data_IF_589280104837
#
_entry.id   IF_589280104837
#
_cell.length_a   1.000
_cell.length_b   1.000
_cell.length_c   1.000
_cell.angle_alpha   90.00
_cell.angle_beta   90.00
_cell.angle_gamma   90.00
#
_symmetry.space_group_name_H-M   'P 1'
#
loop_
_entity.id
_entity.type
_entity.pdbx_description
1 polymer ?
#
# COMPACT_ATOMS: atom_id res chain seq x y z
N UNK A 1 -6.40 -7.47 6.61
CA UNK A 1 -6.65 -7.88 5.12
C UNK A 1 -5.65 -7.71 4.29
N UNK A 2 -5.13 -9.34 3.81
CA UNK A 2 -3.83 -9.24 2.66
C UNK A 2 -4.83 -10.33 1.82
N UNK A 3 -5.76 -9.55 0.87
CA UNK A 3 -6.12 -10.09 0.20
C UNK A 3 -5.68 -9.80 -1.11
N UNK A 4 -5.14 -10.96 -1.50
CA UNK A 4 -4.67 -10.61 -3.23
C UNK A 4 -5.75 -10.91 -3.84
N UNK A 5 -6.38 -10.29 -5.47
CA UNK A 5 -7.25 -10.95 -6.02
C UNK A 5 -6.81 -11.98 -6.65
N UNK A 6 -7.80 -12.49 -7.22
CA UNK A 6 -7.73 -14.59 -8.12
C UNK A 6 -6.19 -14.30 -9.10
N UNK A 7 -5.84 -12.94 -9.62
CA UNK A 7 -4.70 -12.63 -10.49
C UNK A 7 -3.46 -12.99 -9.36
N UNK A 8 -3.27 -13.38 -8.33
CA UNK A 8 -2.33 -12.99 -7.35
C UNK A 8 -1.63 -11.50 -7.29
N UNK A 9 -2.37 -10.52 -7.85
CA UNK A 9 -1.87 -9.12 -7.75
C UNK A 9 -2.81 -8.29 -6.11
N UNK A 10 -2.21 -7.75 -6.40
CA UNK A 10 -3.14 -6.77 -4.96
C UNK A 10 -4.42 -5.86 -5.93
N UNK A 11 -5.55 -5.94 -5.24
CA UNK A 11 -6.92 -5.20 -5.57
C UNK A 11 -6.24 -3.55 -6.09
N UNK A 12 -6.42 -2.93 -7.16
CA UNK A 12 -6.92 -1.43 -7.00
C UNK A 12 -7.95 -1.16 -6.30
N UNK A 13 -8.14 0.29 -5.80
CA UNK A 13 -8.70 0.62 -4.91
C UNK A 13 -8.81 2.44 -5.17
N UNK A 14 -9.63 3.21 -5.10
CA UNK A 14 -9.51 4.73 -4.96
C UNK A 14 -9.87 4.69 -3.33
N UNK A 15 -9.10 5.94 -2.81
CA UNK A 15 -8.97 6.50 -1.44
C UNK A 15 -9.04 7.86 -0.99
N UNK A 16 -9.52 8.79 -0.02
CA UNK A 16 -9.55 9.95 0.19
C UNK A 16 -8.72 10.17 1.69
N UNK A 17 -7.91 10.44 1.83
CA UNK A 17 -7.39 10.40 3.05
C UNK A 17 -6.94 12.18 3.90
N UNK A 18 -7.09 12.50 5.17
CA UNK A 18 -6.58 13.59 5.64
C UNK A 18 -5.62 13.59 6.14
N UNK A 19 -4.70 14.43 5.77
CA UNK A 19 -3.44 14.73 6.80
C UNK A 19 -3.38 15.41 7.56
N UNK A 20 -2.05 14.95 8.71
CA UNK A 20 -2.41 15.60 10.29
C UNK A 20 -1.75 16.94 9.54
N UNK A 21 -1.53 18.58 9.97
CA UNK A 21 -1.01 19.47 10.19
C UNK A 21 -0.01 19.35 11.51
N UNK A 22 1.16 19.09 11.50
CA UNK A 22 1.72 19.09 12.91
C UNK A 22 1.85 20.22 13.33
N UNK A 23 2.07 21.38 13.24
CA UNK A 23 1.86 22.81 13.62
C UNK A 23 0.59 23.48 14.39
N UNK A 24 -0.33 23.07 13.63
CA UNK A 24 -1.50 23.30 14.24
C UNK A 24 -2.11 22.09 15.14
N UNK A 25 -1.79 20.89 14.61
CA UNK A 25 -2.27 19.92 15.50
C UNK A 25 -3.69 19.23 15.16
N UNK A 26 -4.28 20.29 14.15
CA UNK A 26 -5.57 19.56 12.96
C UNK A 26 -5.44 18.81 12.08
N UNK A 27 -6.44 18.11 11.60
CA UNK A 27 -6.56 18.02 10.35
C UNK A 27 -6.01 18.53 9.24
N UNK A 28 -4.81 18.39 8.27
CA UNK A 28 -4.25 19.24 6.96
C UNK A 28 -5.27 18.52 5.96
N UNK A 29 -4.30 19.15 4.87
CA UNK A 29 -4.99 19.08 3.42
C UNK A 29 -5.42 17.07 3.41
N UNK A 30 -6.88 17.21 2.25
CA UNK A 30 -7.55 15.59 1.93
C UNK A 30 -6.06 15.90 0.69
N UNK A 31 -5.97 14.55 0.78
CA UNK A 31 -5.40 13.72 -0.26
C UNK A 31 -6.10 12.63 -0.67
N UNK A 32 -6.68 13.12 -2.28
CA UNK A 32 -7.23 11.99 -2.95
C UNK A 32 -6.17 10.82 -3.79
N UNK A 33 -6.41 9.69 -3.78
CA UNK A 33 -5.77 9.09 -4.72
C UNK A 33 -7.09 7.87 -5.18
N UNK A 34 -7.27 8.20 -6.89
CA UNK A 34 -7.82 7.44 -7.52
C UNK A 34 -7.83 6.18 -7.83
N UNK A 35 -6.29 6.05 -8.07
CA UNK A 35 -6.13 4.54 -8.30
C UNK A 35 -4.92 3.74 -7.12
N UNK A 36 -5.17 3.41 -6.26
CA UNK A 36 -3.98 2.59 -5.57
C UNK A 36 -4.21 1.34 -5.25
N UNK A 37 -2.51 0.47 -4.82
CA UNK A 37 -3.01 -0.77 -4.55
C UNK A 37 -2.03 -0.77 -3.66
N UNK A 38 -2.38 -2.03 -2.12
CA UNK A 38 -1.54 -1.97 -1.46
C UNK A 38 -0.18 -2.54 -1.10
N UNK A 39 0.75 -2.23 -1.08
CA UNK A 39 2.11 -2.40 -0.75
C UNK A 39 2.23 -4.07 -0.15
N UNK A 40 2.45 -5.17 -1.22
CA UNK A 40 2.51 -6.77 -0.77
C UNK A 40 3.06 -6.96 -1.95
N UNK A 41 3.73 -8.62 -1.50
CA UNK A 41 4.38 -9.51 -2.17
C UNK A 41 2.97 -9.73 -3.26
N UNK A 42 3.20 -9.53 -4.90
CA UNK A 42 2.15 -10.38 -5.26
C UNK A 42 3.14 -11.74 -6.23
N UNK A 43 2.15 -12.22 -6.56
CA UNK A 43 1.71 -13.81 -7.45
C UNK A 43 3.01 -12.80 -8.61
N UNK A 44 4.61 -13.66 -8.86
CA UNK A 44 5.07 -13.71 -9.78
C UNK A 44 4.39 -14.37 -10.94
N UNK A 45 3.84 -13.57 -12.42
CA UNK A 45 3.34 -15.08 -13.23
C UNK A 45 4.15 -15.01 -14.21
N UNK A 46 5.80 -15.00 -14.06
CA UNK A 46 6.95 -15.33 -14.76
C UNK A 46 7.47 -16.31 -13.80
N UNK A 47 7.35 -16.74 -12.75
CA UNK A 47 8.15 -17.71 -11.95
C UNK A 47 8.56 -18.86 -13.04
N UNK A 48 8.23 -19.84 -13.98
CA UNK A 48 8.63 -20.75 -14.61
C UNK A 48 9.22 -20.41 -16.15
N UNK A 49 9.51 -18.85 -16.07
CA UNK A 49 10.58 -18.19 -17.07
C UNK A 49 11.85 -18.97 -17.37
N UNK A 50 12.71 -18.73 -18.39
CA UNK A 50 13.96 -19.26 -18.67
C UNK A 50 14.69 -17.69 -17.56
N UNK A 51 14.08 -16.86 -17.59
CA UNK A 51 14.96 -15.89 -17.43
C UNK A 51 14.71 -15.77 -15.51
N UNK A 52 13.74 -16.31 -15.07
CA UNK A 52 13.61 -16.63 -13.60
C UNK A 52 14.41 -17.71 -13.61
N UNK A 53 14.56 -18.53 -13.74
CA UNK A 53 15.73 -19.58 -13.93
C UNK A 53 16.61 -19.36 -13.39
N UNK A 54 17.37 -18.25 -14.18
CA UNK A 54 18.84 -17.91 -14.87
C UNK A 54 19.11 -16.85 -13.51
N UNK A 55 18.06 -16.37 -12.77
CA UNK A 55 18.19 -15.42 -11.44
C UNK A 55 18.86 -16.08 -10.43
N UNK A 56 19.76 -16.67 -10.25
CA UNK A 56 20.39 -16.93 -9.22
C UNK A 56 20.35 -15.90 -8.10
N UNK A 57 19.07 -15.73 -6.96
CA UNK A 57 19.31 -14.77 -6.26
C UNK A 57 19.59 -14.62 -4.51
N UNK A 58 20.74 -14.59 -5.07
CA UNK A 58 21.48 -15.31 -3.74
C UNK A 58 21.02 -14.60 -2.59
N UNK A 59 20.36 -15.38 -1.60
CA UNK A 59 19.69 -14.96 -0.57
C UNK A 59 20.11 -13.53 0.59
N UNK A 60 20.56 -12.36 0.04
CA UNK A 60 20.99 -11.52 0.90
C UNK A 60 20.19 -11.70 1.95
N UNK A 61 20.85 -11.66 3.27
CA UNK A 61 19.74 -11.51 4.74
C UNK A 61 19.29 -10.22 4.59
N UNK A 62 18.30 -10.26 3.94
CA UNK A 62 17.27 -9.11 4.54
C UNK A 62 16.96 -8.86 5.70
N UNK A 63 17.37 -7.69 6.43
CA UNK A 63 17.16 -7.95 7.64
C UNK A 63 15.31 -6.87 7.58
N UNK A 64 14.81 -7.38 7.62
CA UNK A 64 13.22 -7.01 7.31
C UNK A 64 12.71 -6.47 9.06
N UNK A 65 12.87 -5.32 9.12
CA UNK A 65 12.40 -4.46 9.84
C UNK A 65 10.67 -4.99 10.06
N UNK A 66 10.30 -5.19 11.40
CA UNK A 66 8.88 -4.93 11.59
C UNK A 66 8.12 -3.63 11.28
N UNK A 67 7.67 -3.10 10.47
CA UNK A 67 7.11 -2.14 10.34
C UNK A 67 5.81 -1.50 11.77
N UNK A 68 5.48 -2.61 12.32
CA UNK A 68 4.25 -2.20 13.74
C UNK A 68 3.09 -1.49 12.47
N UNK A 69 2.71 -1.83 11.86
CA UNK A 69 1.26 -1.07 11.23
C UNK A 69 0.34 -0.97 11.96
N UNK A 70 0.38 -2.15 12.82
CA UNK A 70 -1.49 -2.35 13.59
C UNK A 70 -0.69 -1.32 14.50
N UNK A 71 -0.02 -1.26 15.26
CA UNK A 71 0.12 -0.44 16.91
C UNK A 71 0.13 1.09 15.93
N UNK A 72 0.51 1.19 14.92
CA UNK A 72 1.40 2.65 14.18
C UNK A 72 -0.13 3.14 13.31
N UNK A 73 -0.93 2.63 13.34
CA UNK A 73 -2.55 2.24 12.74
C UNK A 73 -1.92 3.45 11.52
N UNK A 74 -0.68 2.61 10.27
CA UNK A 74 -0.23 2.83 9.32
C UNK A 74 -0.26 2.00 7.96
N UNK A 75 -0.88 2.37 7.07
CA UNK A 75 -0.49 0.84 5.51
C UNK A 75 0.33 2.11 4.94
N UNK A 76 0.99 1.04 3.70
CA UNK A 76 1.82 1.57 2.45
C UNK A 76 1.10 1.79 1.90
N UNK A 77 0.53 2.16 0.73
CA UNK A 77 -0.47 2.14 -0.74
C UNK A 77 1.12 2.62 -1.70
N UNK A 78 0.55 1.74 -2.74
CA UNK A 78 0.92 2.16 -4.01
C UNK A 78 0.28 2.56 -5.07
N UNK A 79 0.66 4.09 -5.22
CA UNK A 79 -0.30 5.06 -6.00
C UNK A 79 0.31 4.43 -7.55
N UNK A 80 -0.88 4.26 -8.79
CA UNK A 80 -0.59 4.32 -9.75
C UNK A 80 -0.97 5.42 -10.72
N UNK A 81 -0.18 5.55 -11.97
CA UNK A 81 0.23 4.76 -12.54
C UNK A 81 2.06 5.30 -12.30
N UNK A 82 2.25 6.31 -11.31
CA UNK A 82 3.30 6.77 -11.23
C UNK A 82 4.07 5.55 -10.12
N UNK A 83 3.78 4.53 -9.39
CA UNK A 83 4.37 3.93 -8.58
C UNK A 83 5.20 4.51 -7.44
N UNK A 84 4.85 5.19 -6.83
CA UNK A 84 5.04 6.19 -5.87
C UNK A 84 4.46 5.08 -4.24
N UNK A 85 5.30 5.15 -3.62
CA UNK A 85 5.00 4.63 -2.37
C UNK A 85 4.69 5.46 -1.27
N UNK A 86 3.32 5.44 -0.79
CA UNK A 86 3.29 6.47 0.35
C UNK A 86 2.39 5.70 1.89
N UNK A 87 3.16 6.29 2.74
CA UNK A 87 2.42 5.68 3.78
C UNK A 87 1.25 6.57 4.32
N UNK A 88 0.35 6.05 4.59
CA UNK A 88 -0.94 6.62 5.18
C UNK A 88 -1.39 6.11 6.68
N UNK A 89 -2.51 7.13 7.11
CA UNK A 89 -2.64 6.87 8.25
C UNK A 89 -3.97 6.24 8.39
N UNK A 90 -4.68 4.75 9.22
CA UNK A 90 -6.12 4.54 8.47
C UNK A 90 -6.78 4.98 9.49
N UNK A 91 -6.66 5.80 10.61
CA UNK A 91 -8.01 6.63 10.99
C UNK A 91 -8.04 7.85 10.36
N UNK A 92 -7.48 8.21 9.48
CA UNK A 92 -7.60 9.36 8.49
C UNK A 92 -8.44 9.29 7.11
N UNK A 93 -8.99 8.09 7.18
CA UNK A 93 -9.87 7.44 5.56
C UNK A 93 -10.90 8.19 5.78
N UNK A 94 -11.33 9.24 5.19
CA UNK A 94 -12.52 9.87 4.72
C UNK A 94 -13.51 8.42 4.08
N UNK A 95 -12.57 8.50 2.69
CA UNK A 95 -13.53 7.85 1.98
C UNK A 95 -12.85 6.22 0.89
N UNK A 96 -13.24 5.18 0.83
CA UNK A 96 -12.31 4.31 0.27
C UNK A 96 -13.52 3.30 -0.76
N UNK A 97 -12.88 3.39 -2.02
CA UNK A 97 -13.77 3.00 -3.17
C UNK A 97 -15.50 3.80 -3.19
N UNK A 98 -15.10 5.23 -3.10
CA UNK A 98 -16.18 6.10 -3.41
C UNK A 98 -17.34 5.83 -1.64
N UNK A 99 -17.51 4.73 -1.05
CA UNK A 99 -17.63 5.05 0.02
C UNK A 99 -16.97 5.50 1.60
N UNK A 100 -17.82 6.40 1.56
CA UNK A 100 -17.46 6.67 3.04
C UNK A 100 -17.24 5.78 4.56
N UNK A 101 -16.18 6.30 4.77
CA UNK A 101 -15.73 5.47 6.31
C UNK A 101 -15.90 6.32 7.02
N UNK A 102 -16.56 5.64 7.77
CA UNK A 102 -17.64 6.03 8.99
C UNK A 102 -16.51 5.32 10.59
N UNK A 103 -16.02 6.26 11.33
CA UNK A 103 -15.60 5.63 12.18
C UNK A 103 -15.87 5.86 13.68
#
# INVERSE_FOLDING_TARGET
>A
MKTLGPDGRAVPFSIKVRTFQRNSKTGGSIRQYEKAKMVMAEENPHVDSIRSLQTVNKPRPIMRKNPNHYENKTRNIKVLPQGDIKRINIRFIIELNGQKVIY
#
